data_IF_018507465943
#
_entry.id   IF_018507465943
#
_cell.length_a   1.000
_cell.length_b   1.000
_cell.length_c   1.000
_cell.angle_alpha   90.00
_cell.angle_beta   90.00
_cell.angle_gamma   90.00
#
_symmetry.space_group_name_H-M   'P 1'
#
loop_
_entity.id
_entity.type
_entity.pdbx_description
1 polymer ?
#
# COMPACT_ATOMS: atom_id res chain seq x y z
N UNK A 1 -14.34 62.73 -11.23
CA UNK A 1 -15.31 61.04 -10.99
C UNK A 1 -14.47 60.13 -11.24
N UNK A 2 -13.46 59.99 -10.76
CA UNK A 2 -12.26 58.83 -11.42
C UNK A 2 -13.04 57.45 -11.79
N UNK A 3 -13.02 57.19 -12.94
CA UNK A 3 -13.22 55.56 -12.86
C UNK A 3 -11.99 54.53 -12.84
N UNK A 4 -11.81 53.77 -11.78
CA UNK A 4 -11.18 52.69 -12.11
C UNK A 4 -11.36 51.34 -12.64
N UNK A 5 -11.01 50.91 -13.52
CA UNK A 5 -11.06 49.89 -14.41
C UNK A 5 -10.18 48.38 -13.78
N UNK A 6 -11.03 47.88 -12.99
CA UNK A 6 -10.12 46.60 -12.78
C UNK A 6 -10.29 45.88 -13.49
N UNK A 7 -9.26 45.19 -14.24
CA UNK A 7 -9.19 44.56 -14.76
C UNK A 7 -8.91 42.96 -14.48
N UNK A 8 -9.50 42.08 -14.84
CA UNK A 8 -9.68 41.04 -14.25
C UNK A 8 -9.03 39.74 -14.74
N UNK A 9 -7.87 39.40 -14.30
CA UNK A 9 -6.99 38.05 -15.05
C UNK A 9 -8.07 37.15 -15.00
N UNK A 10 -7.99 36.82 -16.27
CA UNK A 10 -8.72 35.44 -15.86
C UNK A 10 -7.74 34.02 -15.82
N UNK A 11 -7.75 34.07 -14.47
CA UNK A 11 -6.27 32.78 -14.36
C UNK A 11 -7.35 31.27 -15.37
N UNK A 12 -6.93 30.91 -16.51
CA UNK A 12 -7.02 30.10 -17.17
C UNK A 12 -6.49 29.10 -16.71
N UNK A 13 -7.28 28.21 -15.57
CA UNK A 13 -6.68 26.67 -15.30
C UNK A 13 -6.88 25.82 -16.22
N UNK A 14 -5.75 25.45 -16.29
CA UNK A 14 -5.82 24.38 -17.09
C UNK A 14 -6.88 23.04 -16.77
N UNK A 15 -8.16 22.97 -17.53
CA UNK A 15 -8.80 21.54 -17.27
C UNK A 15 -8.06 20.67 -17.83
N UNK A 16 -7.34 19.54 -17.04
CA UNK A 16 -6.62 18.43 -17.12
C UNK A 16 -8.14 17.80 -17.14
N UNK A 17 -8.47 17.07 -18.10
CA UNK A 17 -9.86 16.01 -17.98
C UNK A 17 -9.49 14.68 -16.98
N UNK A 18 -9.88 14.98 -15.62
CA UNK A 18 -9.66 14.19 -14.66
C UNK A 18 -10.28 12.66 -14.74
N UNK A 19 -9.06 11.56 -15.47
CA UNK A 19 -9.62 10.45 -15.60
C UNK A 19 -10.71 10.00 -14.35
N UNK A 20 -11.78 9.79 -14.19
CA UNK A 20 -12.20 9.40 -13.21
C UNK A 20 -12.19 7.83 -12.85
N UNK A 21 -11.68 7.90 -11.40
CA UNK A 21 -11.60 6.47 -10.94
C UNK A 21 -12.51 5.77 -10.84
N UNK A 22 -12.79 4.55 -11.33
CA UNK A 22 -13.97 3.49 -11.42
C UNK A 22 -14.02 2.82 -10.12
N UNK A 23 -15.61 2.93 -9.88
CA UNK A 23 -15.95 1.99 -8.85
C UNK A 23 -15.68 1.11 -8.30
N UNK A 24 -15.39 0.74 -7.46
CA UNK A 24 -15.01 -0.79 -6.95
C UNK A 24 -15.74 -2.09 -7.53
N UNK A 25 -15.18 -2.48 -7.80
CA UNK A 25 -16.11 -4.52 -8.33
C UNK A 25 -14.79 -5.08 -8.54
N UNK A 26 -15.59 -6.28 -8.68
CA UNK A 26 -14.57 -7.38 -8.85
C UNK A 26 -14.59 -8.12 -10.63
N UNK A 27 -13.27 -8.14 -10.38
CA UNK A 27 -12.73 -7.96 -12.33
C UNK A 27 -11.03 -8.69 -12.29
N UNK A 28 -10.85 -8.71 -13.53
CA UNK A 28 -9.33 -9.66 -13.82
C UNK A 28 -8.58 -9.15 -14.57
N UNK A 29 -8.54 -7.62 -14.99
CA UNK A 29 -8.21 -6.84 -15.87
C UNK A 29 -6.59 -6.96 -15.48
N UNK A 30 -5.73 -6.72 -16.88
CA UNK A 30 -4.26 -7.12 -16.07
C UNK A 30 -4.28 -5.63 -15.80
N UNK A 31 -2.86 -5.21 -15.02
CA UNK A 31 -2.32 -4.20 -14.41
C UNK A 31 -1.33 -3.73 -15.70
N UNK A 32 -2.20 -2.02 -15.76
CA UNK A 32 -0.99 -1.30 -17.11
C UNK A 32 0.56 -1.80 -16.83
N UNK A 33 0.59 -1.31 -15.42
CA UNK A 33 2.10 -1.15 -14.96
C UNK A 33 2.51 -2.59 -13.90
N UNK A 34 2.94 -3.75 -14.90
CA UNK A 34 2.77 -5.12 -14.44
C UNK A 34 4.21 -5.34 -14.80
N UNK A 35 5.16 -4.58 -15.19
CA UNK A 35 6.19 -4.97 -15.47
C UNK A 35 7.84 -4.69 -14.56
N UNK A 36 8.31 -5.30 -14.01
CA UNK A 36 9.42 -5.22 -12.99
C UNK A 36 9.72 -4.18 -12.28
N UNK A 37 10.07 -3.32 -13.54
CA UNK A 37 10.43 -1.90 -13.04
C UNK A 37 9.33 -0.64 -12.59
N UNK A 38 8.24 -1.27 -13.28
CA UNK A 38 6.67 -0.86 -12.81
C UNK A 38 6.21 -0.15 -11.50
N UNK A 39 6.93 -1.12 -10.30
CA UNK A 39 6.48 -1.14 -9.05
C UNK A 39 5.71 -0.34 -7.93
N UNK A 40 6.23 0.82 -8.39
CA UNK A 40 6.37 1.95 -7.97
C UNK A 40 5.10 2.64 -8.12
N UNK A 41 4.68 2.43 -9.63
CA UNK A 41 3.19 2.88 -10.27
C UNK A 41 1.89 1.80 -10.16
N UNK A 42 2.50 0.54 -10.14
CA UNK A 42 1.37 -0.56 -10.30
C UNK A 42 0.52 -0.38 -9.17
N UNK A 43 -1.08 -0.29 -10.19
CA UNK A 43 -2.38 -0.40 -9.47
C UNK A 43 -2.68 -1.95 -9.41
N UNK A 44 -2.99 -2.19 -8.12
CA UNK A 44 -3.21 -3.36 -7.38
C UNK A 44 -4.86 -3.21 -6.43
N UNK A 45 -5.86 -3.79 -7.32
CA UNK A 45 -7.19 -3.32 -6.67
C UNK A 45 -7.81 -4.80 -7.20
N UNK A 46 -9.21 -4.69 -6.42
CA UNK A 46 -10.46 -5.67 -6.74
C UNK A 46 -10.29 -6.14 -8.31
N UNK A 47 -9.97 -4.63 -9.60
CA UNK A 47 -10.51 -4.91 -10.66
C UNK A 47 -8.91 -5.17 -11.67
N UNK A 48 -7.63 -4.59 -10.98
CA UNK A 48 -6.28 -4.93 -11.61
C UNK A 48 -5.39 -5.94 -10.95
N UNK A 49 -4.78 -6.74 -11.47
CA UNK A 49 -4.28 -7.97 -11.23
C UNK A 49 -2.88 -7.79 -12.00
N UNK A 50 -1.85 -8.77 -11.34
CA UNK A 50 -0.38 -9.21 -11.89
C UNK A 50 -0.57 -10.79 -11.96
N UNK A 51 0.15 -10.89 -13.38
CA UNK A 51 -0.13 -12.72 -13.60
C UNK A 51 0.10 -13.31 -12.68
N UNK A 52 -0.02 -14.67 -13.09
CA UNK A 52 0.14 -15.86 -12.03
C UNK A 52 1.59 -16.02 -12.19
N UNK A 53 2.91 -15.54 -13.33
CA UNK A 53 3.97 -15.39 -13.16
C UNK A 53 4.78 -14.31 -13.27
N UNK A 54 4.01 -13.81 -12.35
CA UNK A 54 5.32 -12.29 -11.63
C UNK A 54 5.32 -12.64 -10.03
N UNK A 55 6.92 -12.83 -9.96
CA UNK A 55 7.60 -13.00 -9.44
C UNK A 55 9.14 -11.98 -9.40
N UNK A 56 9.05 -11.13 -8.39
CA UNK A 56 10.69 -10.23 -8.35
C UNK A 56 11.67 -11.02 -8.42
N UNK A 57 12.62 -10.59 -9.42
CA UNK A 57 13.58 -10.86 -9.46
C UNK A 57 14.67 -11.07 -8.25
N UNK A 58 14.33 -9.78 -7.49
CA UNK A 58 15.29 -9.99 -6.36
C UNK A 58 15.06 -9.74 -4.73
N UNK A 59 14.31 -10.90 -4.92
CA UNK A 59 14.02 -10.55 -3.50
C UNK A 59 14.89 -11.21 -2.03
N UNK A 60 15.05 -10.25 -1.54
CA UNK A 60 15.88 -11.00 -0.33
C UNK A 60 15.52 -11.22 1.16
N UNK A 61 15.69 -12.61 1.33
CA UNK A 61 14.74 -13.23 2.61
C UNK A 61 14.88 -11.89 4.02
N UNK A 62 14.42 -11.75 5.23
CA UNK A 62 14.75 -11.35 5.89
C UNK A 62 15.47 -12.00 6.88
N UNK A 63 15.60 -12.94 6.68
CA UNK A 63 17.06 -13.61 7.62
C UNK A 63 18.48 -12.77 7.20
N UNK A 64 18.41 -12.61 6.13
CA UNK A 64 19.90 -12.21 5.63
C UNK A 64 19.84 -10.59 5.67
N UNK A 65 19.11 -10.23 5.88
CA UNK A 65 19.41 -8.63 6.91
C UNK A 65 19.18 -8.80 8.63
N UNK A 66 19.25 -9.94 9.08
CA UNK A 66 19.10 -9.85 10.41
C UNK A 66 17.77 -10.01 10.98
N UNK A 67 16.63 -9.90 10.14
CA UNK A 67 15.26 -10.04 10.62
C UNK A 67 14.69 -10.89 10.82
N UNK A 68 13.98 -11.24 12.17
CA UNK A 68 12.94 -12.50 12.26
C UNK A 68 11.91 -13.25 11.23
N UNK A 69 11.89 -14.26 11.05
CA UNK A 69 10.87 -14.95 10.48
C UNK A 69 11.30 -15.17 8.81
N UNK A 70 10.78 -15.84 8.10
CA UNK A 70 11.02 -16.66 6.83
C UNK A 70 10.51 -15.28 5.80
N UNK A 71 9.72 -14.26 5.77
CA UNK A 71 9.62 -13.33 4.88
C UNK A 71 10.82 -13.11 3.94
N UNK A 72 9.83 -12.24 2.70
CA UNK A 72 10.94 -11.91 1.90
C UNK A 72 10.48 -10.74 1.42
N UNK A 73 11.67 -9.49 1.00
CA UNK A 73 11.08 -8.08 0.36
C UNK A 73 11.91 -8.21 -0.78
N UNK A 74 11.82 -7.26 -1.71
CA UNK A 74 12.68 -6.58 -2.89
C UNK A 74 13.64 -5.69 -2.23
N UNK A 75 14.71 -6.23 -2.75
CA UNK A 75 16.32 -5.55 -2.33
C UNK A 75 16.23 -4.36 -2.04
N UNK A 76 15.86 -3.14 -3.16
CA UNK A 76 15.64 -1.80 -3.04
C UNK A 76 14.68 -1.25 -1.61
N UNK A 77 13.78 -2.54 -1.06
CA UNK A 77 12.85 -1.93 0.22
C UNK A 77 14.23 -2.50 1.57
N UNK A 78 14.85 -2.64 1.42
CA UNK A 78 15.49 -3.27 2.43
C UNK A 78 16.77 -2.43 3.27
N UNK A 79 16.77 -1.20 2.24
CA UNK A 79 17.82 -0.16 3.53
C UNK A 79 16.52 0.68 4.29
N UNK A 80 15.53 1.30 3.43
CA UNK A 80 14.13 2.02 4.10
C UNK A 80 13.67 1.14 5.29
N UNK A 81 13.26 -0.09 5.14
CA UNK A 81 12.80 -1.18 5.79
C UNK A 81 13.53 -1.39 7.62
N UNK A 82 14.77 -1.40 7.43
CA UNK A 82 15.94 -1.12 8.73
C UNK A 82 15.98 -0.42 9.27
N UNK A 83 16.17 1.11 8.20
CA UNK A 83 15.73 2.42 8.71
C UNK A 83 14.44 2.33 9.80
N UNK A 84 13.76 2.22 9.21
CA UNK A 84 11.76 2.48 9.72
C UNK A 84 11.90 1.90 11.10
N UNK A 85 12.49 0.10 11.17
CA UNK A 85 12.49 -0.55 12.44
C UNK A 85 13.59 0.11 13.52
N UNK A 86 14.43 0.54 13.34
CA UNK A 86 15.37 1.09 13.73
C UNK A 86 14.74 2.77 14.66
N UNK A 87 14.57 3.28 13.80
CA UNK A 87 13.46 4.49 14.30
C UNK A 87 12.50 4.32 15.09
N UNK A 88 11.80 3.43 14.94
CA UNK A 88 10.84 3.13 15.64
C UNK A 88 11.33 2.22 17.01
N UNK A 89 11.65 1.62 16.91
CA UNK A 89 12.77 1.33 18.40
C UNK A 89 13.52 2.36 19.09
N UNK A 90 13.94 2.86 18.43
CA UNK A 90 14.83 4.35 18.90
C UNK A 90 13.79 5.58 20.02
N UNK A 91 12.46 5.23 19.01
CA UNK A 91 11.59 6.38 19.48
C UNK A 91 10.38 5.42 20.84
N UNK A 92 10.66 4.31 20.95
CA UNK A 92 10.01 3.12 22.46
C UNK A 92 8.67 2.64 21.31
N UNK A 93 8.97 2.45 20.04
CA UNK A 93 7.74 2.25 19.85
C UNK A 93 8.24 1.26 18.62
N UNK A 94 8.75 -0.21 19.14
CA UNK A 94 9.50 -1.02 18.33
C UNK A 94 8.46 -2.32 17.47
N UNK A 95 8.78 -2.50 16.01
CA UNK A 95 7.87 -3.02 15.38
C UNK A 95 8.53 -4.39 14.62
N UNK A 96 7.45 -5.05 13.92
CA UNK A 96 8.50 -6.62 13.16
C UNK A 96 7.33 -6.32 12.43
N UNK A 97 7.88 -7.22 11.28
CA UNK A 97 7.46 -7.88 10.21
C UNK A 97 6.47 -9.10 10.18
N UNK A 98 4.95 -8.66 10.10
CA UNK A 98 4.18 -9.84 10.61
C UNK A 98 4.00 -10.62 8.83
N UNK A 99 4.01 -10.47 7.55
CA UNK A 99 3.89 -10.78 6.83
C UNK A 99 4.32 -9.41 5.36
N UNK A 100 5.16 -9.83 4.30
CA UNK A 100 5.45 -9.37 3.26
C UNK A 100 5.48 -9.96 1.95
N UNK A 101 6.73 -10.03 0.81
CA UNK A 101 6.02 -10.70 0.01
C UNK A 101 5.27 -12.25 -0.46
N UNK A 102 4.12 -11.99 -0.87
CA UNK A 102 3.39 -13.25 -1.10
C UNK A 102 3.33 -13.52 -2.65
N UNK A 103 3.56 -15.09 -2.92
CA UNK A 103 3.16 -15.15 -4.62
C UNK A 103 2.10 -15.83 -4.61
N UNK A 104 1.53 -15.66 -6.09
CA UNK A 104 0.32 -15.88 -6.45
C UNK A 104 -0.42 -17.08 -5.88
N UNK A 105 0.51 -18.05 -5.82
CA UNK A 105 -0.10 -19.00 -5.65
C UNK A 105 -0.06 -18.96 -3.64
N UNK A 106 0.66 -18.84 -3.09
CA UNK A 106 0.94 -18.20 -1.75
C UNK A 106 -0.86 -17.15 -1.50
N UNK A 107 -0.76 -16.62 -2.18
CA UNK A 107 -2.14 -15.69 -1.95
C UNK A 107 -3.60 -16.38 -2.22
N UNK A 108 -3.40 -17.21 -3.32
CA UNK A 108 -4.86 -18.03 -3.61
C UNK A 108 -5.56 -19.11 -2.27
N UNK A 109 -3.75 -19.53 -1.93
CA UNK A 109 -4.31 -20.06 -0.44
C UNK A 109 -5.00 -19.89 0.96
N UNK A 110 -4.01 -18.28 0.64
CA UNK A 110 -4.48 -17.06 1.93
C UNK A 110 -6.33 -17.33 1.55
N UNK A 111 -6.61 -16.60 0.48
CA UNK A 111 -7.50 -16.12 0.14
C UNK A 111 -8.83 -17.25 0.27
N UNK A 112 -8.51 -18.95 -0.46
CA UNK A 112 -9.44 -20.30 0.09
C UNK A 112 -9.68 -20.36 1.63
N UNK A 113 -8.11 -20.02 2.51
CA UNK A 113 -8.32 -19.95 3.73
C UNK A 113 -9.73 -19.46 4.14
N UNK A 114 -9.34 -17.98 4.23
CA UNK A 114 -10.29 -16.93 4.72
C UNK A 114 -11.98 -16.98 3.79
N UNK A 115 -11.93 -17.37 2.88
CA UNK A 115 -13.00 -18.14 2.68
C UNK A 115 -13.58 -19.30 3.37
N UNK A 116 -12.91 -20.29 3.60
CA UNK A 116 -13.09 -21.07 4.19
C UNK A 116 -13.54 -20.89 6.19
N UNK A 117 -13.26 -20.07 5.88
CA UNK A 117 -13.38 -19.64 7.71
C UNK A 117 -14.66 -18.31 7.75
N UNK A 118 -14.79 -17.30 7.19
CA UNK A 118 -15.73 -16.32 7.22
C UNK A 118 -17.02 -16.03 5.82
N UNK A 119 -16.66 -16.68 4.87
CA UNK A 119 -17.79 -16.72 3.75
C UNK A 119 -16.90 -16.28 2.70
N UNK A 120 -16.83 -16.18 1.13
CA UNK A 120 -16.83 -15.51 0.19
C UNK A 120 -16.86 -13.60 0.02
N UNK A 121 -17.98 -13.22 0.33
CA UNK A 121 -18.54 -12.20 0.78
C UNK A 121 -17.27 -11.29 1.66
N UNK A 122 -17.54 -11.89 2.93
CA UNK A 122 -16.61 -11.34 4.29
C UNK A 122 -14.72 -11.40 3.48
N UNK A 123 -14.36 -12.59 3.10
CA UNK A 123 -13.16 -12.35 2.36
C UNK A 123 -12.80 -11.77 1.22
N UNK A 124 -13.79 -11.23 0.36
CA UNK A 124 -13.40 -10.31 -1.01
C UNK A 124 -12.76 -8.92 -0.10
N UNK A 125 -13.75 -8.26 0.89
CA UNK A 125 -13.52 -7.31 1.62
C UNK A 125 -11.58 -6.93 2.65
N UNK A 126 -11.56 -8.07 2.70
CA UNK A 126 -9.84 -8.08 3.82
C UNK A 126 -9.31 -8.47 3.07
N UNK A 127 -9.12 -9.65 1.97
CA UNK A 127 -8.51 -10.89 1.50
C UNK A 127 -8.12 -10.60 -0.03
N UNK A 128 -7.42 -10.14 -0.85
CA UNK A 128 -7.29 -9.61 -1.76
C UNK A 128 -7.21 -11.44 -2.63
N UNK A 129 -8.01 -11.31 -3.99
CA UNK A 129 -7.50 -12.47 -4.90
C UNK A 129 -6.38 -12.62 -5.03
N UNK A 130 -5.67 -13.96 -5.42
CA UNK A 130 -4.76 -13.82 -6.39
C UNK A 130 -4.37 -13.13 -7.30
N UNK A 131 -3.08 -12.91 -7.28
CA UNK A 131 -2.91 -11.33 -8.57
C UNK A 131 -3.38 -10.02 -8.24
N UNK A 132 -4.32 -10.37 -7.44
CA UNK A 132 -4.64 -8.20 -6.93
C UNK A 132 -3.68 -8.11 -5.28
N UNK A 133 -3.24 -8.97 -4.81
CA UNK A 133 -2.51 -8.53 -3.86
C UNK A 133 -1.29 -7.85 -3.80
N UNK A 134 -1.27 -6.24 -3.10
CA UNK A 134 0.34 -5.66 -3.30
C UNK A 134 1.62 -7.16 -3.08
N UNK A 135 1.16 -7.90 -2.27
CA UNK A 135 2.16 -8.50 -1.60
C UNK A 135 2.93 -8.94 -2.40
N UNK A 136 2.35 -9.19 -3.80
CA UNK A 136 2.99 -10.04 -4.80
C UNK A 136 4.24 -8.86 -5.49
N UNK A 137 3.83 -8.18 -5.01
CA UNK A 137 4.83 -6.56 -5.45
C UNK A 137 6.46 -7.12 -5.01
N UNK A 138 6.28 -7.18 -3.47
CA UNK A 138 7.37 -7.52 -2.79
C UNK A 138 7.94 -6.45 -2.44
N UNK A 139 6.90 -5.55 -2.19
CA UNK A 139 7.44 -4.34 -2.01
C UNK A 139 6.30 -3.84 -0.92
N UNK A 140 5.78 -4.62 -0.46
CA UNK A 140 4.55 -4.35 0.78
C UNK A 140 4.66 -5.34 1.70
N UNK A 141 4.28 -4.54 3.52
CA UNK A 141 4.55 -4.85 4.35
C UNK A 141 3.71 -5.04 5.24
N UNK A 142 3.03 -5.92 5.89
CA UNK A 142 1.98 -5.94 7.03
C UNK A 142 2.78 -6.39 8.46
N UNK A 143 3.07 -5.32 9.46
CA UNK A 143 3.42 -4.51 10.17
C UNK A 143 2.57 -4.96 11.20
N UNK A 144 3.74 -5.36 13.11
CA UNK A 144 3.09 -5.37 14.32
C UNK A 144 4.13 -4.62 15.37
N UNK A 145 3.80 -4.73 16.47
CA UNK A 145 4.63 -4.45 17.92
C UNK A 145 5.56 -5.67 17.45
N UNK A 146 6.71 -5.33 18.16
CA UNK A 146 7.55 -6.73 18.23
C UNK A 146 7.55 -7.74 19.57
N UNK A 147 7.42 -8.75 18.89
CA UNK A 147 6.69 -9.61 20.21
C UNK A 147 5.22 -9.49 20.79
N UNK A 148 4.26 -8.63 19.92
CA UNK A 148 2.99 -8.48 20.43
C UNK A 148 1.88 -9.62 19.58
N UNK A 149 0.57 -9.15 19.61
CA UNK A 149 0.09 -10.33 18.83
C UNK A 149 -0.26 -9.94 17.48
N UNK A 150 -0.92 -10.59 16.97
CA UNK A 150 -1.15 -9.78 14.91
C UNK A 150 -2.10 -8.99 15.44
N UNK A 151 -1.74 -7.97 14.09
CA UNK A 151 -2.25 -6.39 14.03
C UNK A 151 -3.88 -6.47 14.10
N UNK A 152 -4.44 -7.32 13.36
CA UNK A 152 -5.90 -7.49 13.11
C UNK A 152 -6.62 -8.35 14.41
N UNK A 153 -5.55 -8.60 15.51
CA UNK A 153 -6.49 -9.55 17.03
C UNK A 153 -6.75 -8.37 17.74
N UNK A 154 -5.62 -6.89 17.87
CA UNK A 154 -6.18 -6.16 18.80
C UNK A 154 -7.23 -4.90 17.98
N UNK A 155 -7.96 -4.21 19.23
CA UNK A 155 -9.33 -3.62 19.01
C UNK A 155 -9.52 -2.24 17.78
N UNK A 156 -8.16 -1.60 17.60
CA UNK A 156 -7.45 -0.78 16.42
C UNK A 156 -5.94 -0.68 16.98
N UNK A 157 -5.19 -1.10 15.71
CA UNK A 157 -3.61 -1.47 15.93
C UNK A 157 -3.30 -0.10 15.78
N UNK A 158 -3.89 1.19 15.02
CA UNK A 158 -3.03 2.59 14.54
C UNK A 158 -3.58 3.57 15.94
N UNK A 159 -4.15 2.62 17.26
CA UNK A 159 -4.37 3.28 18.75
C UNK A 159 -3.25 2.65 19.37
N UNK A 160 -2.49 2.05 18.73
CA UNK A 160 -1.20 1.47 19.92
C UNK A 160 0.22 2.26 19.73
N UNK A 161 0.62 2.44 20.67
CA UNK A 161 1.73 3.38 20.63
C UNK A 161 2.57 3.28 18.97
N UNK A 162 2.72 1.10 18.51
CA UNK A 162 3.48 1.17 17.82
C UNK A 162 2.87 1.91 16.29
N UNK A 163 1.71 0.97 16.13
CA UNK A 163 0.83 1.70 15.02
C UNK A 163 0.70 3.21 14.81
N UNK A 164 0.33 3.89 15.78
CA UNK A 164 0.20 5.16 15.72
C UNK A 164 1.68 6.26 15.60
N UNK A 165 2.81 5.29 15.84
CA UNK A 165 3.88 5.84 15.23
C UNK A 165 4.18 5.50 13.94
N UNK A 166 4.04 4.37 13.40
CA UNK A 166 4.38 3.89 12.00
C UNK A 166 3.00 4.83 11.28
N UNK A 167 1.75 5.11 11.54
CA UNK A 167 1.21 6.11 10.66
C UNK A 167 1.82 7.30 10.47
N UNK A 168 2.37 8.01 11.65
CA UNK A 168 2.93 9.66 11.61
C UNK A 168 4.31 9.27 11.25
N UNK A 169 4.79 8.40 11.27
CA UNK A 169 6.59 8.50 10.58
C UNK A 169 6.62 7.37 9.04
N UNK A 170 5.96 6.27 8.78
CA UNK A 170 6.33 5.20 7.70
C UNK A 170 6.62 6.33 6.65
N UNK A 171 5.92 7.52 6.33
CA UNK A 171 6.30 7.89 5.23
C UNK A 171 7.80 8.76 4.39
N UNK A 172 8.40 8.68 5.95
CA UNK A 172 9.65 9.25 5.90
C UNK A 172 10.50 8.45 5.53
N UNK A 173 10.21 6.87 5.63
CA UNK A 173 11.06 5.61 5.34
C UNK A 173 10.03 5.14 3.90
N UNK A 174 9.70 5.65 2.92
CA UNK A 174 9.16 5.49 2.00
C UNK A 174 7.69 4.93 1.91
N UNK A 175 7.26 4.30 3.30
CA UNK A 175 6.23 3.55 3.32
C UNK A 175 4.57 4.44 3.54
N UNK A 176 4.01 3.82 2.81
CA UNK A 176 2.55 4.44 2.99
C UNK A 176 0.74 3.23 3.24
N UNK A 177 0.46 3.83 3.91
CA UNK A 177 -0.88 2.91 4.24
C UNK A 177 -1.55 2.81 3.11
N UNK A 178 -1.94 1.23 2.75
CA UNK A 178 -2.98 1.30 1.23
C UNK A 178 -4.31 1.77 1.59
N UNK A 179 -4.61 1.19 2.76
CA UNK A 179 -6.02 0.92 3.07
C UNK A 179 -6.35 1.93 4.25
N UNK A 180 -6.54 3.23 4.19
CA UNK A 180 -6.71 4.28 5.43
C UNK A 180 -8.66 4.30 5.64
N UNK A 181 -8.73 4.62 6.69
CA UNK A 181 -9.81 4.72 7.73
C UNK A 181 -11.22 4.95 6.91
N UNK A 182 -12.25 5.06 6.41
CA UNK A 182 -13.53 5.67 5.82
C UNK A 182 -12.77 5.98 4.27
N UNK A 183 -12.37 5.36 3.54
CA UNK A 183 -11.90 4.97 2.54
C UNK A 183 -11.96 3.86 1.77
N UNK A 184 -12.54 2.84 2.24
CA UNK A 184 -13.75 1.63 1.94
C UNK A 184 -13.94 1.44 0.66
N UNK A 185 -14.88 2.58 0.08
CA UNK A 185 -15.36 3.11 -0.90
C UNK A 185 -14.49 3.21 -2.22
N UNK A 186 -13.72 3.76 -1.63
CA UNK A 186 -12.81 4.22 -2.47
C UNK A 186 -11.64 3.22 -3.12
N UNK A 187 -11.00 2.38 -2.20
CA UNK A 187 -10.01 1.79 -1.77
C UNK A 187 -10.41 0.40 -2.48
N UNK A 188 -11.54 -0.19 -2.31
CA UNK A 188 -11.98 -1.75 -2.39
C UNK A 188 -12.05 -2.14 -1.28
N UNK A 189 -11.38 -1.88 -0.13
CA UNK A 189 -10.84 -2.67 0.79
C UNK A 189 -11.08 -1.95 1.76
N UNK A 190 -11.37 -3.20 3.26
CA UNK A 190 -11.67 -2.38 4.37
C UNK A 190 -11.00 -1.56 4.97
N UNK A 191 -10.74 -1.11 5.64
CA UNK A 191 -9.46 -0.30 7.20
C UNK A 191 -8.28 -1.27 7.64
N UNK A 192 -7.17 -1.16 7.20
CA UNK A 192 -6.16 -2.15 7.68
C UNK A 192 -4.78 -1.25 7.87
N UNK A 193 -5.09 -0.94 9.15
CA UNK A 193 -3.76 0.24 9.84
C UNK A 193 -2.58 -0.74 10.15
N UNK A 194 -2.04 -1.68 9.52
CA UNK A 194 -1.30 -2.80 9.72
C UNK A 194 -0.47 -2.66 8.35
N UNK A 195 -1.22 -2.52 6.82
CA UNK A 195 -0.81 -3.04 5.79
C UNK A 195 -0.16 -1.56 4.96
N UNK A 196 1.08 -1.76 4.49
CA UNK A 196 1.72 -0.06 3.81
C UNK A 196 2.59 -1.10 2.86
N UNK A 197 2.67 -0.18 1.92
CA UNK A 197 3.28 -0.10 0.78
C UNK A 197 4.07 0.62 0.19
N UNK A 198 5.39 0.04 0.01
CA UNK A 198 6.88 1.00 -0.20
C UNK A 198 6.74 1.77 -1.73
N UNK A 199 6.55 3.20 -1.55
CA UNK A 199 6.62 3.80 -2.69
C UNK A 199 8.49 4.54 -3.06
N UNK A 200 9.19 4.20 -1.98
CA UNK A 200 10.12 4.95 -2.11
C UNK A 200 9.94 6.88 -0.75
N UNK A 201 10.57 6.98 -0.61
CA UNK A 201 10.64 8.47 0.15
C UNK A 201 10.27 9.63 -0.56
N UNK A 202 10.59 9.73 -1.82
CA UNK A 202 10.43 10.94 -2.67
C UNK A 202 8.97 10.66 -3.17
N UNK A 203 8.43 9.82 -3.53
CA UNK A 203 7.37 9.23 -3.90
C UNK A 203 5.95 9.50 -2.60
N UNK A 204 6.42 8.49 -1.33
CA UNK A 204 5.60 8.37 -0.10
C UNK A 204 5.22 10.35 -0.09
N UNK A 205 6.68 10.87 -0.11
CA UNK A 205 5.97 12.31 0.74
C UNK A 205 5.07 12.83 -0.38
N UNK A 206 5.58 12.74 -1.24
CA UNK A 206 4.30 13.32 -2.36
C UNK A 206 2.36 13.19 -2.53
N UNK A 207 2.71 11.72 -2.49
CA UNK A 207 1.59 10.96 -1.86
C UNK A 207 0.81 11.57 -0.54
N UNK A 208 1.75 11.36 0.58
CA UNK A 208 1.11 12.31 1.98
C UNK A 208 0.69 13.35 1.34
N UNK A 209 1.05 14.63 1.07
CA UNK A 209 0.82 15.48 0.70
C UNK A 209 0.06 16.11 -0.18
N UNK A 210 -0.56 14.74 -0.97
CA UNK A 210 -1.50 14.64 -1.96
C UNK A 210 -2.94 14.56 -0.93
N UNK A 211 -2.90 13.75 -0.08
CA UNK A 211 -4.19 13.59 0.88
C UNK A 211 -5.07 12.70 0.30
N UNK A 212 -4.72 11.89 -1.34
CA UNK A 212 -5.51 10.95 -1.80
C UNK A 212 -5.33 9.62 -1.22
N UNK A 213 -6.41 8.49 -1.18
CA UNK A 213 -6.05 7.53 -1.20
C UNK A 213 -4.58 6.94 -2.35
N UNK A 214 -4.23 5.86 -2.07
CA UNK A 214 -3.48 5.13 -2.52
C UNK A 214 -3.81 4.77 -3.88
N UNK A 215 -4.77 4.21 -4.48
CA UNK A 215 -5.77 3.95 -5.04
C UNK A 215 -5.74 5.11 -6.24
N UNK A 216 -6.12 5.79 -5.68
CA UNK A 216 -6.34 7.33 -6.36
C UNK A 216 -5.40 7.82 -6.87
N UNK A 217 -4.12 8.05 -5.75
CA UNK A 217 -3.03 8.71 -6.38
C UNK A 217 -2.23 7.87 -7.62
N UNK A 218 -2.45 6.17 -7.53
CA UNK A 218 -1.67 5.17 -8.61
C UNK A 218 -2.49 5.14 -9.76
N UNK A 219 -3.98 5.65 -9.61
CA UNK A 219 -4.96 5.72 -10.50
C UNK A 219 -4.27 6.95 -11.85
N UNK A 220 -4.19 8.44 -11.12
CA UNK A 220 -3.76 9.42 -11.77
C UNK A 220 -2.33 9.43 -12.06
N UNK A 221 -0.97 8.47 -11.34
CA UNK A 221 -0.12 8.54 -12.07
C UNK A 221 0.19 7.40 -13.62
N UNK A 222 -0.78 6.59 -13.26
CA UNK A 222 -0.20 5.12 -14.27
C UNK A 222 -0.36 5.77 -16.15
N UNK A 223 -0.97 6.87 -16.40
CA UNK A 223 -1.09 7.95 -17.46
C UNK A 223 -0.09 9.20 -17.76
N UNK A 224 0.80 9.41 -16.72
CA UNK A 224 1.94 10.25 -16.73
C UNK A 224 3.53 10.32 -17.24
N UNK A 225 3.66 9.12 -17.47
CA UNK A 225 4.70 8.42 -18.16
C UNK A 225 5.23 8.42 -19.50
#
# INVERSE_FOLDING_TARGET
MFLIVITALLVLGNQHNQISLPECRYDDLPATHATYDAWQSTLLDTIYSLSVDYVPIDLTPLSDIGLPGNHFVRRLVVDDLVALLEAAKVAGSPLEVQSAYRSYQYQANTFDYWVSLEGEESALRSSARAGHSEHQLGTTIDFRAAGGPAPWDVPDWSMTPEGSWLTNNSWRFGFVMSYNQGQEKETCYMYEPWHYRYLGRDVAKQFIESNQSLRSWLWEERDVQ
#
